data_IF_173216767027
#
_entry.id   IF_173216767027
#
_cell.length_a   1.000
_cell.length_b   1.000
_cell.length_c   1.000
_cell.angle_alpha   90.00
_cell.angle_beta   90.00
_cell.angle_gamma   90.00
#
_symmetry.space_group_name_H-M   'P 1'
#
loop_
_entity.id
_entity.type
_entity.pdbx_description
1 polymer ?
#
# COMPACT_ATOMS: atom_id res chain seq x y z
N UNK A 1 -26.46 -62.72 23.18
CA UNK A 1 -26.84 -61.68 21.15
C UNK A 1 -26.20 -60.16 21.62
N UNK A 2 -25.24 -60.04 20.94
CA UNK A 2 -24.45 -58.92 21.29
C UNK A 2 -25.36 -58.13 19.88
N UNK A 3 -25.43 -56.98 20.89
CA UNK A 3 -25.97 -55.71 19.85
C UNK A 3 -24.67 -54.89 19.08
N UNK A 4 -24.40 -55.14 17.96
CA UNK A 4 -23.36 -54.28 17.39
C UNK A 4 -23.51 -52.72 17.11
N UNK A 5 -22.79 -51.70 17.82
CA UNK A 5 -23.35 -50.77 17.75
C UNK A 5 -22.22 -50.20 16.75
N UNK A 6 -23.05 -49.24 15.50
CA UNK A 6 -21.94 -49.25 14.45
C UNK A 6 -21.60 -47.50 14.37
N UNK A 7 -20.63 -47.28 14.64
CA UNK A 7 -19.75 -45.54 14.68
C UNK A 7 -19.79 -44.75 13.43
N UNK A 8 -20.47 -44.33 13.09
CA UNK A 8 -20.57 -43.58 11.56
C UNK A 8 -19.18 -42.61 11.68
N UNK A 9 -18.10 -42.58 11.17
CA UNK A 9 -17.11 -41.47 11.20
C UNK A 9 -18.01 -40.76 10.41
N UNK A 10 -18.27 -39.62 10.10
CA UNK A 10 -18.42 -38.57 8.95
C UNK A 10 -17.16 -37.70 9.13
N UNK A 11 -16.01 -38.09 7.94
CA UNK A 11 -15.10 -37.64 7.61
C UNK A 11 -15.51 -35.80 7.22
N UNK A 12 -15.39 -34.71 7.74
CA UNK A 12 -15.57 -33.39 7.41
C UNK A 12 -14.39 -33.67 6.56
N UNK A 13 -15.15 -33.38 5.05
CA UNK A 13 -13.96 -32.32 3.69
C UNK A 13 -13.89 -31.24 4.09
N UNK A 14 -12.23 -30.71 4.99
CA UNK A 14 -12.31 -29.26 4.96
C UNK A 14 -11.89 -28.75 3.66
N UNK A 15 -13.14 -27.80 3.62
CA UNK A 15 -13.21 -26.92 2.46
C UNK A 15 -12.03 -25.83 2.61
N UNK A 16 -10.75 -26.69 1.17
CA UNK A 16 -9.61 -25.75 1.51
C UNK A 16 -10.26 -24.51 0.69
N UNK A 17 -10.20 -23.36 1.56
CA UNK A 17 -10.32 -21.38 0.49
C UNK A 17 -9.41 -21.67 -0.62
N UNK A 18 -9.40 -21.63 -1.43
CA UNK A 18 -8.28 -21.06 -2.59
C UNK A 18 -8.25 -19.98 -2.12
N UNK A 19 -6.47 -19.26 -2.22
CA UNK A 19 -5.86 -18.06 -2.03
C UNK A 19 -6.73 -17.18 -3.36
N UNK A 20 -6.80 -16.11 -3.32
CA UNK A 20 -7.45 -15.32 -4.48
C UNK A 20 -6.38 -15.23 -5.49
N UNK A 21 -6.01 -15.29 -6.71
CA UNK A 21 -5.11 -14.45 -7.77
C UNK A 21 -4.56 -13.07 -6.88
N UNK A 22 -5.54 -12.50 -6.28
CA UNK A 22 -4.74 -10.54 -5.72
C UNK A 22 -4.07 -10.88 -4.75
N UNK A 23 -4.30 -12.74 -4.13
CA UNK A 23 -3.00 -12.19 -2.81
C UNK A 23 -1.59 -12.49 -2.94
N UNK A 24 -1.20 -13.06 -4.44
CA UNK A 24 -0.13 -12.87 -4.83
C UNK A 24 0.30 -11.63 -5.44
N UNK A 25 -0.50 -10.20 -5.80
CA UNK A 25 0.02 -9.04 -5.99
C UNK A 25 0.48 -8.44 -5.06
N UNK A 26 1.77 -8.10 -5.10
CA UNK A 26 3.16 -7.12 -4.24
C UNK A 26 2.56 -5.68 -5.27
N UNK A 27 1.77 -4.70 -4.91
CA UNK A 27 2.02 -3.44 -5.05
C UNK A 27 3.73 -2.56 -4.84
N UNK A 28 4.69 -3.17 -3.86
CA UNK A 28 5.76 -2.66 -3.39
C UNK A 28 6.79 -3.24 -4.57
N UNK A 29 6.70 -3.84 -6.12
CA UNK A 29 7.33 -4.21 -6.71
C UNK A 29 8.40 -3.19 -7.54
N UNK A 30 9.47 -2.70 -7.65
CA UNK A 30 9.33 -1.63 -8.53
C UNK A 30 9.76 -0.31 -7.18
N UNK A 31 9.64 -0.40 -6.01
CA UNK A 31 9.51 0.91 -5.37
C UNK A 31 10.81 1.48 -4.74
N UNK A 32 11.64 0.58 -4.61
CA UNK A 32 12.96 0.69 -4.30
C UNK A 32 13.63 1.05 -5.74
N UNK A 33 13.31 2.76 -6.31
CA UNK A 33 14.24 2.97 -7.46
C UNK A 33 14.60 4.12 -7.29
N UNK A 34 16.11 5.10 -7.21
CA UNK A 34 16.90 5.76 -7.36
C UNK A 34 16.55 6.22 -9.08
N UNK A 35 16.71 7.50 -9.36
CA UNK A 35 16.78 8.51 -9.81
C UNK A 35 18.18 7.98 -11.23
N UNK A 36 19.39 7.56 -10.71
CA UNK A 36 20.25 7.05 -11.49
C UNK A 36 19.68 5.75 -11.55
N UNK A 37 19.28 4.72 -10.66
CA UNK A 37 19.18 3.48 -11.11
C UNK A 37 17.27 3.01 -10.80
N UNK A 38 16.93 2.44 -11.72
CA UNK A 38 15.75 2.22 -11.67
C UNK A 38 15.54 0.35 -11.42
N UNK A 39 14.58 -0.21 -10.72
CA UNK A 39 14.08 -1.30 -10.12
C UNK A 39 12.65 -1.58 -11.05
N UNK A 40 12.19 -0.38 -11.27
CA UNK A 40 10.82 -0.35 -11.87
C UNK A 40 9.92 0.98 -12.08
N UNK A 41 10.89 2.11 -11.28
CA UNK A 41 10.45 3.31 -11.01
C UNK A 41 8.80 3.33 -10.93
N UNK A 42 8.14 2.25 -10.11
CA UNK A 42 6.49 2.21 -9.46
C UNK A 42 6.41 2.68 -8.08
N UNK A 43 4.90 3.13 -7.72
CA UNK A 43 4.39 3.36 -6.55
C UNK A 43 3.63 2.48 -5.93
N UNK A 44 2.94 2.50 -4.91
CA UNK A 44 2.05 1.06 -4.90
C UNK A 44 0.51 1.92 -4.35
N UNK A 45 -0.14 2.11 -5.88
CA UNK A 45 -1.14 1.93 -5.98
C UNK A 45 -2.17 1.15 -5.56
N UNK A 46 -3.28 2.15 -5.08
CA UNK A 46 -4.66 1.23 -4.55
C UNK A 46 -5.66 2.20 -5.19
N UNK A 47 -6.28 1.11 -6.38
CA UNK A 47 -7.38 1.44 -7.37
C UNK A 47 -7.67 0.45 -8.10
N UNK A 48 -8.72 0.68 -8.42
CA UNK A 48 -9.33 -0.36 -9.07
C UNK A 48 -9.15 -0.63 -10.89
N UNK A 49 -8.78 -1.45 -11.29
CA UNK A 49 -8.57 -1.47 -12.79
C UNK A 49 -9.07 -0.69 -13.94
N UNK A 50 -8.18 0.14 -14.09
CA UNK A 50 -8.32 1.19 -14.90
C UNK A 50 -8.97 2.70 -13.82
N UNK A 51 -8.86 2.30 -12.86
CA UNK A 51 -9.55 3.31 -12.24
C UNK A 51 -8.95 5.22 -12.48
N UNK A 52 -10.19 5.82 -12.78
CA UNK A 52 -9.61 7.04 -13.15
C UNK A 52 -8.81 7.78 -12.23
N UNK A 53 -8.96 7.50 -10.58
CA UNK A 53 -7.77 8.46 -9.28
C UNK A 53 -7.12 7.18 -9.01
N UNK A 54 -5.84 6.81 -9.03
CA UNK A 54 -4.89 5.93 -7.97
C UNK A 54 -4.82 6.62 -6.94
N UNK A 55 -4.78 6.08 -5.59
CA UNK A 55 -4.18 6.32 -4.27
C UNK A 55 -3.05 5.56 -3.92
N UNK A 56 -1.92 6.58 -3.62
CA UNK A 56 -1.04 5.91 -3.06
C UNK A 56 -0.27 6.64 -1.75
N UNK A 57 0.78 5.96 -1.13
CA UNK A 57 0.92 6.67 -0.01
C UNK A 57 2.46 7.71 -0.68
N UNK A 58 2.23 9.01 -0.21
CA UNK A 58 3.50 9.94 -0.89
C UNK A 58 4.36 10.08 0.77
N UNK A 59 6.15 9.88 -0.11
CA UNK A 59 6.96 9.90 0.41
C UNK A 59 7.84 11.47 0.04
N UNK A 60 7.80 11.25 -1.14
CA UNK A 60 8.56 12.34 -1.69
C UNK A 60 7.89 13.62 -1.65
N UNK A 61 8.62 14.57 -2.44
CA UNK A 61 7.91 16.23 -2.29
C UNK A 61 6.57 16.11 -3.15
N UNK A 62 5.53 16.94 -3.15
CA UNK A 62 4.56 17.20 -3.95
C UNK A 62 5.21 17.37 -5.68
N UNK A 63 6.08 17.90 -6.09
CA UNK A 63 6.50 18.83 -6.94
C UNK A 63 7.80 17.28 -7.68
N UNK A 64 8.08 16.07 -6.62
CA UNK A 64 8.93 14.81 -6.97
C UNK A 64 8.23 14.20 -7.97
N UNK A 65 8.84 13.80 -9.31
CA UNK A 65 8.65 12.66 -9.85
C UNK A 65 8.61 11.16 -9.23
N UNK A 66 9.20 11.14 -7.90
CA UNK A 66 9.11 9.98 -7.09
C UNK A 66 8.17 10.00 -5.57
N UNK A 67 7.18 9.72 -5.85
CA UNK A 67 6.30 10.05 -5.51
C UNK A 67 6.30 9.07 -4.12
N UNK A 68 6.77 7.81 -3.82
CA UNK A 68 6.89 6.61 -3.00
C UNK A 68 8.29 6.03 -3.36
N UNK A 69 8.91 6.31 -2.40
CA UNK A 69 10.43 5.28 -2.55
C UNK A 69 10.18 4.73 -0.88
N UNK A 70 10.90 3.40 -1.41
CA UNK A 70 10.89 2.21 -0.06
C UNK A 70 12.14 2.47 0.63
N UNK A 71 12.69 3.27 0.48
CA UNK A 71 13.85 3.69 1.44
C UNK A 71 14.08 4.64 2.50
N UNK A 72 12.32 5.75 1.83
CA UNK A 72 11.87 6.72 2.63
C UNK A 72 11.39 6.13 4.22
N UNK A 73 12.41 7.16 5.02
CA UNK A 73 12.07 6.94 6.28
C UNK A 73 10.80 7.66 6.81
N UNK A 74 9.95 8.81 6.29
CA UNK A 74 8.40 9.45 6.57
C UNK A 74 7.93 9.41 5.38
N UNK A 75 6.59 8.85 5.88
CA UNK A 75 5.38 9.31 4.90
C UNK A 75 4.78 10.95 4.81
N UNK A 76 4.82 11.90 4.02
CA UNK A 76 3.79 12.98 3.99
C UNK A 76 2.66 13.01 3.48
N UNK A 77 1.74 11.86 3.21
CA UNK A 77 0.16 11.90 3.17
C UNK A 77 -0.25 10.65 2.31
N UNK A 78 -1.43 10.64 1.81
CA UNK A 78 -2.28 9.87 1.27
C UNK A 78 -2.20 10.62 -0.17
N UNK A 79 -1.80 10.25 -1.48
CA UNK A 79 -2.03 11.23 -2.76
C UNK A 79 -3.23 10.40 -3.66
N UNK A 80 -4.31 10.98 -3.79
CA UNK A 80 -4.27 11.12 -5.13
C UNK A 80 -3.83 11.34 -6.59
N UNK A 81 -3.46 10.54 -7.42
CA UNK A 81 -2.51 10.70 -8.43
C UNK A 81 -2.64 10.03 -9.94
N UNK A 82 -2.07 10.38 -10.42
CA UNK A 82 -2.49 10.34 -12.22
C UNK A 82 -1.58 10.31 -12.92
N UNK A 83 -0.17 9.87 -12.03
CA UNK A 83 1.09 9.59 -12.70
C UNK A 83 1.48 8.59 -13.31
N UNK A 84 1.79 8.52 -14.88
CA UNK A 84 1.80 7.40 -15.34
C UNK A 84 4.12 6.99 -15.08
N UNK A 85 4.88 8.01 -14.58
CA UNK A 85 5.73 7.58 -14.66
C UNK A 85 6.90 8.85 -13.90
N UNK A 86 7.88 8.81 -13.15
CA UNK A 86 8.19 9.69 -12.64
C UNK A 86 8.58 10.72 -13.50
N UNK A 87 9.54 10.64 -14.96
CA UNK A 87 9.62 11.18 -15.81
C UNK A 87 8.62 12.48 -16.06
N UNK A 88 7.42 12.30 -16.37
CA UNK A 88 6.07 12.53 -16.95
C UNK A 88 5.96 13.84 -15.78
N UNK A 89 5.75 13.15 -14.21
CA UNK A 89 5.13 14.06 -13.56
C UNK A 89 3.38 13.81 -13.27
N UNK A 90 2.96 14.36 -12.34
CA UNK A 90 1.54 13.93 -12.14
C UNK A 90 0.72 15.20 -12.20
N UNK A 91 -0.82 15.24 -12.40
CA UNK A 91 -1.26 16.18 -12.80
C UNK A 91 -2.74 15.75 -11.59
N UNK A 92 -3.58 17.10 -11.41
CA UNK A 92 -4.70 17.08 -11.34
C UNK A 92 -4.71 15.95 -9.54
N UNK A 93 -3.54 16.42 -8.76
CA UNK A 93 -3.45 15.48 -7.41
C UNK A 93 -3.09 16.50 -6.25
N UNK A 94 -3.82 15.49 -5.02
CA UNK A 94 -3.48 16.68 -3.62
C UNK A 94 -3.59 14.98 -3.16
N UNK A 95 -2.94 15.65 -1.71
CA UNK A 95 -2.60 14.80 -0.42
C UNK A 95 -3.20 15.05 0.39
N UNK A 96 -4.08 13.59 1.50
CA UNK A 96 -4.43 13.90 2.55
C UNK A 96 -3.09 13.76 3.72
N UNK A 97 -3.16 14.02 4.89
CA UNK A 97 -2.35 13.91 5.93
C UNK A 97 -3.40 13.84 7.25
N UNK A 98 -3.11 12.80 7.93
CA UNK A 98 -4.22 12.96 8.94
C UNK A 98 -2.52 13.37 10.21
N UNK A 99 -2.88 14.14 11.24
CA UNK A 99 -2.04 14.59 12.46
C UNK A 99 -3.19 14.98 13.43
N UNK A 100 -2.29 14.57 14.42
CA UNK A 100 -2.85 14.85 16.14
C UNK A 100 -2.12 15.57 16.16
N UNK A 101 -2.54 16.79 17.46
CA UNK A 101 -2.11 17.58 18.05
C UNK A 101 -1.85 18.60 17.26
N UNK A 102 -0.87 19.84 17.08
CA UNK A 102 -0.39 20.71 16.44
C UNK A 102 -0.20 20.53 14.63
N UNK A 103 -1.23 21.57 14.33
CA UNK A 103 -1.69 21.56 12.78
C UNK A 103 0.39 22.09 11.92
N UNK A 104 0.41 21.49 11.23
CA UNK A 104 1.47 21.89 10.53
C UNK A 104 1.43 20.80 9.20
N UNK A 105 1.51 22.32 8.43
CA UNK A 105 0.99 22.39 6.59
C UNK A 105 2.35 22.07 5.88
N UNK A 106 3.48 22.73 6.60
CA UNK A 106 4.52 22.40 5.67
C UNK A 106 5.26 20.74 5.22
N UNK A 107 5.52 20.66 4.53
CA UNK A 107 6.09 19.50 4.23
C UNK A 107 7.30 18.05 4.79
N UNK A 108 7.98 19.16 5.22
CA UNK A 108 9.07 18.74 6.22
C UNK A 108 8.90 18.51 7.52
N UNK A 109 7.70 19.52 8.13
CA UNK A 109 7.29 19.51 9.65
C UNK A 109 6.29 18.21 9.55
N UNK A 110 5.19 18.01 8.73
CA UNK A 110 4.21 16.97 8.65
C UNK A 110 4.43 15.64 8.16
N UNK A 111 5.39 15.25 8.17
CA UNK A 111 5.79 14.20 8.01
C UNK A 111 6.03 13.03 9.21
N UNK A 112 5.51 12.41 9.26
CA UNK A 112 5.57 11.11 9.92
C UNK A 112 6.25 9.84 9.68
N UNK A 113 6.75 9.33 10.82
CA UNK A 113 7.82 8.15 10.36
C UNK A 113 6.95 7.30 10.54
N UNK A 114 7.35 5.72 9.48
CA UNK A 114 6.60 4.51 9.20
C UNK A 114 7.86 3.57 9.32
N UNK A 115 7.56 2.62 9.28
CA UNK A 115 8.03 0.82 9.43
C UNK A 115 6.95 0.13 8.20
N UNK A 116 7.68 -0.59 6.88
CA UNK A 116 6.72 -1.30 6.18
C UNK A 116 6.29 -3.15 7.02
N UNK A 117 7.16 -3.00 7.94
CA UNK A 117 6.23 -3.74 9.26
C UNK A 117 5.22 -3.77 9.48
N UNK A 118 4.42 -2.42 9.69
CA UNK A 118 3.22 -2.26 9.76
C UNK A 118 2.85 -1.00 8.37
N UNK A 119 3.18 -1.51 7.69
CA UNK A 119 2.75 -1.14 6.21
C UNK A 119 1.70 -2.05 5.57
N UNK A 120 0.48 -2.23 5.08
CA UNK A 120 -0.28 -3.10 4.91
C UNK A 120 0.03 -2.50 3.38
N UNK A 121 -0.40 -2.86 2.05
CA UNK A 121 0.02 -2.58 0.79
C UNK A 121 -0.66 -3.86 -0.21
N UNK A 122 -1.72 -3.42 -1.00
CA UNK A 122 -2.59 -4.43 -1.93
C UNK A 122 -3.51 -3.63 -2.86
N UNK A 123 -3.31 -4.10 -3.71
CA UNK A 123 -3.78 -3.21 -5.03
C UNK A 123 -5.85 -2.62 -4.45
N UNK A 124 -6.04 -3.51 -3.89
CA UNK A 124 -7.94 -2.98 -3.26
C UNK A 124 -7.17 -2.15 -1.81
N UNK A 125 -6.66 -2.07 -1.25
CA UNK A 125 -6.28 -1.66 0.08
C UNK A 125 -5.08 -1.38 0.89
N UNK A 126 -4.63 -0.09 1.21
CA UNK A 126 -3.66 0.40 1.88
C UNK A 126 -3.41 0.82 3.44
N UNK A 127 -2.80 0.17 4.23
CA UNK A 127 -3.14 0.66 5.53
C UNK A 127 -1.19 1.34 6.18
N UNK A 128 -1.35 1.82 7.55
CA UNK A 128 0.15 2.40 7.58
C UNK A 128 -0.18 3.43 8.98
N UNK A 129 0.53 2.44 10.24
CA UNK A 129 0.44 2.88 10.94
C UNK A 129 1.57 4.21 11.29
N UNK A 130 1.28 5.78 11.88
CA UNK A 130 2.06 6.38 11.58
C UNK A 130 2.47 6.82 12.72
N UNK A 131 3.97 6.63 13.25
CA UNK A 131 4.44 6.74 14.52
C UNK A 131 4.82 7.90 15.03
N UNK A 132 4.28 8.86 14.75
CA UNK A 132 4.67 10.55 15.26
C UNK A 132 3.58 11.00 14.98
N UNK A 133 2.30 10.61 15.11
CA UNK A 133 1.13 11.53 14.39
C UNK A 133 0.14 11.24 15.60
#
# INVERSE_FOLDING_TARGET
>A
MIKSIAFFFFLAAGCFSQSLNIDHVNPMVGTDSEVKFSHGNTYPAAALPFGMTAWTPSTGRFDDGWIYQYRAAKINGLKATHQPSPWIGDYGDFSLMPLVGELRTQFEARGSRFSHDREISTPYYYAVDLLDS
#
